data_IF_763626439310
#
_entry.id   IF_763626439310
#
_cell.length_a   1.000
_cell.length_b   1.000
_cell.length_c   1.000
_cell.angle_alpha   90.00
_cell.angle_beta   90.00
_cell.angle_gamma   90.00
#
_symmetry.space_group_name_H-M   'P 1'
#
loop_
_entity.id
_entity.type
_entity.pdbx_description
1 polymer ?
#
# COMPACT_ATOMS: atom_id res chain seq x y z
N UNK A 1 1.90 -18.17 -18.46
CA UNK A 1 1.38 -18.91 -17.34
C UNK A 1 1.94 -19.22 -16.27
N UNK A 2 2.05 -18.61 -15.39
CA UNK A 2 2.61 -18.85 -14.22
C UNK A 2 2.05 -19.30 -13.25
N UNK A 3 1.66 -20.43 -13.09
CA UNK A 3 0.76 -20.61 -11.65
C UNK A 3 1.27 -20.53 -10.41
N UNK A 4 1.87 -19.38 -9.60
CA UNK A 4 2.83 -19.78 -8.26
C UNK A 4 1.79 -20.30 -7.25
N UNK A 5 2.47 -21.48 -7.34
CA UNK A 5 1.95 -22.59 -6.03
C UNK A 5 2.25 -22.07 -4.84
N UNK A 6 1.15 -21.17 -3.86
CA UNK A 6 1.44 -21.27 -2.59
C UNK A 6 1.67 -22.57 -2.09
N UNK A 7 2.51 -22.78 -1.28
CA UNK A 7 3.57 -23.63 -0.78
C UNK A 7 3.07 -22.98 0.92
N UNK A 8 1.90 -23.57 1.14
CA UNK A 8 1.30 -24.02 2.58
C UNK A 8 1.33 -22.73 3.33
N UNK A 9 1.64 -21.76 3.47
CA UNK A 9 1.45 -20.36 4.13
C UNK A 9 0.46 -19.74 3.82
N UNK A 10 -1.21 -19.54 4.20
CA UNK A 10 -1.82 -19.21 3.99
C UNK A 10 -1.99 -18.09 3.66
N UNK A 11 -1.41 -17.42 3.14
CA UNK A 11 -1.05 -15.87 2.56
C UNK A 11 -0.91 -15.53 0.88
N UNK A 12 -2.23 -15.58 0.08
CA UNK A 12 -1.32 -15.58 -1.41
C UNK A 12 -0.66 -13.92 -1.52
N UNK A 13 0.88 -13.77 -1.41
CA UNK A 13 0.86 -12.43 -1.50
C UNK A 13 1.05 -12.24 -3.16
N UNK A 14 0.51 -11.12 -3.69
CA UNK A 14 0.18 -10.64 -5.03
C UNK A 14 0.91 -9.39 -5.16
N UNK A 15 2.04 -9.49 -6.27
CA UNK A 15 3.18 -8.59 -6.37
C UNK A 15 2.93 -8.28 -8.00
N UNK A 16 2.67 -6.79 -8.09
CA UNK A 16 2.63 -6.68 -9.72
C UNK A 16 3.57 -5.45 -10.27
N UNK A 17 4.06 -5.48 -11.08
CA UNK A 17 4.63 -4.31 -11.79
C UNK A 17 3.52 -4.09 -12.84
N UNK A 18 3.29 -2.72 -13.74
CA UNK A 18 3.30 -2.22 -14.80
C UNK A 18 3.71 -1.06 -15.13
N UNK A 19 3.96 -0.66 -16.57
CA UNK A 19 4.19 0.24 -17.06
C UNK A 19 3.08 1.50 -16.71
N UNK A 20 2.91 2.77 -16.54
CA UNK A 20 1.33 3.56 -16.69
C UNK A 20 0.69 3.77 -18.28
N UNK A 21 1.11 3.35 -18.88
CA UNK A 21 0.86 3.32 -20.34
C UNK A 21 1.71 2.44 -21.26
N UNK A 22 0.82 2.68 -22.56
CA UNK A 22 1.68 1.21 -23.74
C UNK A 22 3.68 1.80 -24.20
N UNK A 23 3.77 3.03 -23.81
CA UNK A 23 5.46 3.46 -23.94
C UNK A 23 6.23 3.62 -22.67
N UNK A 24 5.48 3.53 -21.75
CA UNK A 24 6.17 3.18 -20.43
C UNK A 24 6.60 4.85 -19.73
N UNK A 25 6.35 6.10 -20.49
CA UNK A 25 6.58 7.27 -20.04
C UNK A 25 5.67 8.27 -19.49
N UNK A 26 4.35 7.58 -19.66
CA UNK A 26 3.17 8.85 -19.14
C UNK A 26 3.63 8.87 -17.46
N UNK A 27 3.55 10.09 -16.45
CA UNK A 27 2.74 11.26 -17.18
C UNK A 27 3.71 12.27 -17.63
N UNK A 28 5.16 11.62 -17.94
CA UNK A 28 6.08 12.42 -18.64
C UNK A 28 5.51 12.74 -20.31
N UNK A 29 4.87 14.01 -20.57
CA UNK A 29 3.81 13.94 -21.78
C UNK A 29 5.27 14.14 -23.03
N UNK A 30 6.55 15.04 -22.57
CA UNK A 30 7.43 14.82 -23.62
C UNK A 30 8.02 13.76 -24.01
N UNK A 31 7.87 12.97 -23.13
CA UNK A 31 8.18 11.76 -23.86
C UNK A 31 7.22 10.53 -24.32
N UNK A 32 6.37 10.74 -23.56
CA UNK A 32 5.35 10.06 -24.03
C UNK A 32 4.58 9.89 -25.02
N UNK A 33 4.38 9.36 -26.26
CA UNK A 33 3.68 9.03 -27.42
C UNK A 33 2.13 8.67 -27.39
N UNK A 34 1.87 8.26 -26.41
CA UNK A 34 0.22 7.33 -26.36
C UNK A 34 -0.70 8.56 -26.38
N UNK A 35 -1.45 8.32 -27.10
CA UNK A 35 -2.91 9.19 -27.09
C UNK A 35 -3.58 8.47 -25.92
N UNK A 36 -4.38 9.77 -25.12
CA UNK A 36 -5.33 9.82 -24.19
C UNK A 36 -5.75 9.16 -23.97
N UNK A 37 -6.66 8.46 -25.28
CA UNK A 37 -7.45 6.75 -25.55
C UNK A 37 -6.74 5.44 -25.51
N UNK A 38 -5.34 5.57 -25.89
CA UNK A 38 -4.52 4.37 -25.60
C UNK A 38 -4.24 4.22 -24.17
N UNK A 39 -4.18 5.71 -23.84
CA UNK A 39 -3.88 5.51 -22.00
C UNK A 39 -4.87 5.11 -21.64
N UNK A 40 -6.39 5.14 -21.52
CA UNK A 40 -7.52 5.01 -20.95
C UNK A 40 -7.56 3.22 -21.03
N UNK A 41 -7.62 2.35 -22.40
CA UNK A 41 -7.82 1.59 -22.85
C UNK A 41 -6.33 0.49 -22.02
N UNK A 42 -5.38 1.34 -21.63
CA UNK A 42 -3.92 0.21 -21.12
C UNK A 42 -4.91 0.33 -19.77
N UNK A 43 -5.08 1.31 -19.20
CA UNK A 43 -5.11 1.31 -17.84
C UNK A 43 -6.56 0.34 -17.36
N UNK A 44 -7.66 0.47 -18.22
CA UNK A 44 -8.73 -0.63 -17.98
C UNK A 44 -8.73 -1.90 -17.88
N UNK A 45 -7.02 -1.61 -18.28
CA UNK A 45 -7.10 -3.58 -18.28
C UNK A 45 -6.81 -3.92 -16.76
N UNK A 46 -6.75 -3.37 -15.53
CA UNK A 46 -7.25 -3.54 -14.43
C UNK A 46 -8.55 -3.18 -13.97
N UNK A 47 -9.17 -3.43 -13.70
CA UNK A 47 -10.67 -2.73 -13.16
C UNK A 47 -10.79 -2.61 -11.44
N UNK A 48 -11.61 -1.70 -10.89
CA UNK A 48 -11.26 -1.16 -9.42
C UNK A 48 -11.23 -1.93 -9.00
N UNK A 49 -12.46 -3.44 -9.15
CA UNK A 49 -12.23 -4.58 -8.13
C UNK A 49 -11.02 -5.21 -8.05
N UNK A 50 -10.12 -5.15 -8.67
CA UNK A 50 -8.37 -5.76 -8.42
C UNK A 50 -7.65 -4.45 -8.16
N UNK A 51 -7.84 -3.38 -8.24
CA UNK A 51 -7.50 -2.43 -7.47
C UNK A 51 -7.70 -2.23 -5.92
N UNK A 52 -9.09 -2.40 -5.88
CA UNK A 52 -9.70 -2.30 -4.32
C UNK A 52 -8.85 -3.28 -3.51
N UNK A 53 -8.42 -4.75 -4.20
CA UNK A 53 -7.57 -5.83 -3.92
C UNK A 53 -5.89 -5.38 -3.16
N UNK A 54 -5.70 -4.51 -3.92
CA UNK A 54 -4.14 -4.16 -3.82
C UNK A 54 -3.98 -3.24 -2.28
N UNK A 55 -3.49 -3.26 -1.20
CA UNK A 55 -3.52 -2.98 -0.48
C UNK A 55 -2.22 -1.60 -0.48
N UNK A 56 -1.09 -2.10 -0.93
CA UNK A 56 -0.09 -0.87 -1.25
C UNK A 56 -0.14 -0.97 -2.75
N UNK A 57 0.44 0.80 -3.14
CA UNK A 57 0.75 0.88 -4.49
C UNK A 57 2.01 1.93 -4.62
N UNK A 58 2.99 1.60 -5.05
CA UNK A 58 4.15 2.43 -5.25
C UNK A 58 4.50 3.28 -6.80
N UNK A 59 4.81 4.10 -6.93
CA UNK A 59 5.54 4.71 -8.12
C UNK A 59 7.29 4.21 -7.82
N UNK A 60 7.88 3.63 -9.09
CA UNK A 60 9.11 3.21 -9.23
C UNK A 60 9.67 4.43 -10.28
N UNK A 61 10.43 5.39 -9.66
CA UNK A 61 10.90 6.55 -10.70
C UNK A 61 12.18 5.64 -11.45
N UNK A 62 12.51 6.56 -12.58
CA UNK A 62 13.50 6.14 -13.24
C UNK A 62 15.11 6.40 -12.30
N UNK A 63 15.84 5.47 -12.39
CA UNK A 63 16.82 6.04 -11.72
C UNK A 63 17.79 6.82 -12.74
N UNK A 64 17.87 8.30 -12.08
CA UNK A 64 19.42 9.02 -12.73
C UNK A 64 20.73 8.36 -12.98
N UNK A 65 21.53 8.56 -14.04
CA UNK A 65 22.93 7.97 -14.07
C UNK A 65 23.51 7.93 -12.63
N UNK A 66 23.65 8.82 -11.83
CA UNK A 66 24.55 9.31 -10.38
C UNK A 66 24.31 8.25 -9.59
N UNK A 67 22.45 8.63 -9.53
CA UNK A 67 22.72 6.79 -8.47
C UNK A 67 22.59 5.35 -9.45
N UNK A 68 22.83 5.43 -10.50
CA UNK A 68 22.80 4.00 -11.11
C UNK A 68 24.76 3.25 -10.43
N UNK A 69 25.34 4.64 -10.49
CA UNK A 69 26.89 4.90 -10.78
C UNK A 69 26.98 5.34 -9.27
N UNK A 70 26.61 5.72 -8.35
CA UNK A 70 26.92 6.33 -6.92
C UNK A 70 26.99 5.00 -5.62
N UNK A 71 28.00 5.00 -5.10
CA UNK A 71 28.03 4.01 -4.03
C UNK A 71 27.80 4.22 -3.05
N UNK A 72 26.03 4.40 -3.04
CA UNK A 72 24.89 4.59 -2.04
C UNK A 72 24.95 3.24 -1.55
N UNK A 73 25.61 2.80 0.01
CA UNK A 73 25.58 1.54 0.28
C UNK A 73 23.77 1.26 0.69
N UNK A 74 23.07 0.92 -0.03
CA UNK A 74 21.84 0.61 -0.05
C UNK A 74 21.44 -0.97 1.21
N UNK A 75 20.51 -0.27 1.83
CA UNK A 75 19.86 -1.55 2.51
C UNK A 75 19.51 -2.46 2.46
N UNK A 76 20.73 -3.54 3.38
CA UNK A 76 20.76 -5.16 3.12
C UNK A 76 19.66 -5.70 3.38
N UNK A 77 18.99 -6.76 2.55
CA UNK A 77 17.92 -7.71 3.09
C UNK A 77 17.74 -8.15 4.22
N UNK A 78 19.03 -8.63 5.09
CA UNK A 78 19.25 -8.48 6.23
C UNK A 78 18.30 -7.49 7.37
N UNK A 79 18.61 -6.82 6.78
CA UNK A 79 18.55 -5.45 7.73
C UNK A 79 17.10 -5.12 7.75
N UNK A 80 16.39 -4.95 6.40
CA UNK A 80 14.99 -4.85 6.29
C UNK A 80 14.45 -6.11 6.94
N UNK A 81 14.91 -7.41 6.94
CA UNK A 81 14.21 -8.72 7.82
C UNK A 81 14.36 -8.27 8.80
N UNK A 82 15.48 -7.75 9.78
CA UNK A 82 15.21 -7.49 11.13
C UNK A 82 14.10 -6.20 11.14
N UNK A 83 13.93 -5.20 10.94
CA UNK A 83 12.95 -4.41 10.82
C UNK A 83 11.44 -5.29 10.97
N UNK A 84 11.54 -6.48 9.66
CA UNK A 84 10.14 -6.55 9.45
C UNK A 84 9.88 -7.79 10.55
N UNK A 85 11.00 -8.05 11.51
CA UNK A 85 10.94 -9.52 12.01
C UNK A 85 10.43 -8.63 13.63
N UNK A 86 10.61 -7.36 13.95
CA UNK A 86 10.34 -6.56 15.31
C UNK A 86 8.97 -6.67 14.87
N UNK A 87 8.33 -6.03 13.91
CA UNK A 87 7.01 -5.39 13.74
C UNK A 87 6.08 -6.62 13.91
N UNK A 88 6.46 -8.00 13.10
CA UNK A 88 5.89 -9.47 13.26
C UNK A 88 5.58 -9.61 14.60
N UNK A 89 6.75 -9.49 15.45
CA UNK A 89 6.70 -9.76 17.02
C UNK A 89 5.85 -9.36 17.73
N UNK A 90 5.66 -7.38 17.79
CA UNK A 90 4.85 -6.87 17.97
C UNK A 90 3.04 -7.09 17.68
N UNK A 91 2.82 -7.17 16.50
CA UNK A 91 2.17 -8.06 16.29
C UNK A 91 1.62 -9.11 16.94
N UNK A 92 2.37 -10.15 16.93
CA UNK A 92 1.90 -11.43 17.34
C UNK A 92 1.77 -11.40 19.22
N UNK A 93 2.56 -10.27 19.40
CA UNK A 93 2.44 -10.37 21.07
C UNK A 93 0.48 -9.72 21.27
N UNK A 94 0.52 -8.72 19.85
CA UNK A 94 -1.18 -7.67 20.29
C UNK A 94 -1.86 -8.27 20.31
N UNK A 95 -1.77 -9.88 18.89
CA UNK A 95 -2.79 -10.28 18.69
C UNK A 95 -3.06 -12.11 19.43
N UNK A 96 -2.43 -12.23 20.28
CA UNK A 96 -1.84 -13.37 21.40
C UNK A 96 -2.94 -14.36 21.73
N UNK A 97 -3.90 -13.23 21.82
CA UNK A 97 -5.49 -14.05 22.10
C UNK A 97 -6.43 -14.14 21.26
N UNK A 98 -5.95 -13.61 20.04
CA UNK A 98 -6.96 -13.83 18.95
C UNK A 98 -6.74 -14.95 17.84
N UNK A 99 -7.64 -15.53 17.14
CA UNK A 99 -7.86 -16.34 16.03
C UNK A 99 -6.83 -15.86 14.92
N UNK A 100 -6.27 -14.52 14.66
CA UNK A 100 -5.48 -14.61 13.99
C UNK A 100 -3.94 -13.43 14.49
N UNK A 101 -3.08 -13.25 14.06
CA UNK A 101 -1.28 -12.95 14.05
C UNK A 101 -1.21 -11.71 13.29
N UNK A 102 -1.56 -11.27 12.71
CA UNK A 102 -1.18 -9.92 11.54
C UNK A 102 -2.09 -9.17 11.42
N UNK A 103 -1.87 -7.97 11.36
CA UNK A 103 -2.95 -6.80 10.85
C UNK A 103 -4.01 -7.16 9.67
N UNK A 104 -2.94 -7.41 8.60
CA UNK A 104 -3.92 -7.97 7.50
C UNK A 104 -5.10 -8.35 7.59
N UNK A 105 -5.09 -9.50 8.94
CA UNK A 105 -6.21 -10.29 9.05
C UNK A 105 -7.19 -10.10 10.22
N UNK A 106 -7.07 -8.28 10.50
CA UNK A 106 -7.93 -8.23 11.75
C UNK A 106 -8.85 -8.17 10.67
N UNK A 107 -10.53 -9.10 11.56
CA UNK A 107 -11.62 -8.75 10.92
C UNK A 107 -12.58 -7.39 10.97
N UNK A 108 -12.87 -6.79 10.13
CA UNK A 108 -13.53 -5.57 9.89
C UNK A 108 -14.44 -5.01 11.49
N UNK A 109 -15.31 -5.85 11.91
CA UNK A 109 -15.52 -5.84 13.71
C UNK A 109 -14.66 -5.38 15.05
N UNK A 110 -13.42 -5.53 14.79
CA UNK A 110 -12.23 -5.41 15.46
C UNK A 110 -11.26 -4.13 14.76
N UNK A 111 -11.24 -3.91 13.33
CA UNK A 111 -10.92 -2.71 13.19
C UNK A 111 -10.42 -1.50 14.23
N UNK A 112 -12.01 -1.36 14.76
CA UNK A 112 -11.78 0.24 16.00
C UNK A 112 -11.18 -0.26 17.12
N UNK A 113 -11.51 -1.51 17.37
CA UNK A 113 -10.60 -1.59 18.68
C UNK A 113 -8.62 -1.38 18.34
N UNK A 114 -8.61 -2.25 17.38
CA UNK A 114 -6.27 -2.34 17.26
C UNK A 114 -6.27 -1.37 16.58
N UNK A 115 -6.86 -0.30 15.58
CA UNK A 115 -6.87 0.80 14.72
C UNK A 115 -7.68 2.30 15.05
N UNK A 116 -7.58 2.04 16.45
CA UNK A 116 -8.32 3.37 17.21
C UNK A 116 -7.36 4.57 16.82
N UNK A 117 -8.46 5.74 16.59
CA UNK A 117 -7.99 7.01 15.95
C UNK A 117 -8.66 7.96 16.96
N UNK A 118 -8.01 9.08 17.56
CA UNK A 118 -8.60 9.91 18.03
C UNK A 118 -9.46 10.67 17.44
N UNK A 119 -10.36 11.76 18.14
CA UNK A 119 -11.17 12.50 17.11
C UNK A 119 -10.90 13.42 16.09
N UNK A 120 -9.34 13.96 16.27
CA UNK A 120 -8.63 14.55 15.23
C UNK A 120 -8.64 14.31 13.89
N UNK A 121 -7.49 12.99 14.50
CA UNK A 121 -7.79 11.78 13.45
C UNK A 121 -9.47 11.24 12.57
N UNK A 122 -10.37 11.25 13.65
CA UNK A 122 -11.29 10.59 12.90
C UNK A 122 -11.99 11.68 11.73
N UNK A 123 -11.84 12.92 12.35
CA UNK A 123 -12.68 14.06 11.46
C UNK A 123 -11.56 14.46 10.39
N UNK A 124 -10.08 13.97 10.30
CA UNK A 124 -9.54 14.16 8.83
C UNK A 124 -9.54 12.98 8.24
N UNK A 125 -10.16 11.54 8.68
CA UNK A 125 -10.07 10.41 7.71
C UNK A 125 -11.37 10.32 7.14
N UNK A 126 -13.07 11.17 7.96
CA UNK A 126 -13.77 11.49 7.69
C UNK A 126 -13.86 11.95 5.95
N UNK A 127 -13.24 13.43 6.11
CA UNK A 127 -12.55 14.43 5.56
C UNK A 127 -11.90 13.51 4.14
N UNK A 128 -11.09 12.77 4.07
CA UNK A 128 -10.58 11.92 3.01
C UNK A 128 -11.03 10.85 2.57
N UNK A 129 -12.06 9.99 3.48
CA UNK A 129 -13.20 9.47 3.12
C UNK A 129 -14.25 9.61 1.67
N UNK A 130 -14.50 10.94 2.24
CA UNK A 130 -15.10 11.77 0.88
C UNK A 130 -14.82 12.02 0.08
N UNK A 131 -13.46 12.66 -0.13
CA UNK A 131 -12.00 13.28 -0.85
C UNK A 131 -11.67 11.95 -1.99
N UNK A 132 -11.35 10.64 -1.14
CA UNK A 132 -11.12 9.68 -2.21
C UNK A 132 -12.18 8.87 -2.32
N UNK A 133 -13.27 8.93 -1.79
CA UNK A 133 -14.50 7.88 -2.52
C UNK A 133 -14.34 6.63 -1.95
N UNK A 134 -13.55 6.57 -0.74
CA UNK A 134 -13.29 5.08 -0.06
C UNK A 134 -14.30 4.74 -0.42
N UNK A 135 -14.59 3.43 -0.16
CA UNK A 135 -15.32 1.99 0.03
C UNK A 135 -14.75 1.73 1.38
N UNK A 136 -15.73 1.00 1.99
CA UNK A 136 -15.22 0.52 3.72
C UNK A 136 -14.43 -0.46 3.32
N UNK A 137 -14.10 -0.98 2.49
CA UNK A 137 -13.05 -2.00 2.20
C UNK A 137 -11.64 -1.20 2.13
N UNK A 138 -11.82 -0.47 1.05
CA UNK A 138 -10.24 0.19 1.07
C UNK A 138 -10.14 1.16 2.25
N UNK A 139 -10.94 2.09 3.42
CA UNK A 139 -10.89 2.24 4.22
C UNK A 139 -10.12 1.42 5.33
N UNK A 140 -10.71 0.35 5.67
CA UNK A 140 -10.21 -0.86 6.44
C UNK A 140 -8.96 -0.90 6.04
N UNK A 141 -8.31 -1.23 5.02
CA UNK A 141 -7.46 -1.54 4.29
C UNK A 141 -6.24 -0.58 4.87
N UNK A 142 -6.89 0.54 4.33
CA UNK A 142 -5.75 2.12 5.13
C UNK A 142 -5.33 1.75 6.73
N UNK A 143 -6.43 1.65 7.06
CA UNK A 143 -6.33 1.30 8.60
C UNK A 143 -5.32 0.34 9.47
N UNK A 144 -5.35 -0.80 8.51
CA UNK A 144 -4.22 -1.91 9.01
C UNK A 144 -2.98 -1.76 8.19
N UNK A 145 -2.67 -0.68 7.14
CA UNK A 145 -1.58 -0.31 6.33
C UNK A 145 -0.97 0.46 7.59
N UNK A 146 -1.58 1.86 8.15
CA UNK A 146 -1.15 2.55 8.99
C UNK A 146 -0.97 2.28 10.48
N UNK A 147 -1.97 1.37 11.14
CA UNK A 147 -1.55 0.32 11.74
C UNK A 147 0.49 -0.29 11.81
N UNK A 148 0.19 -1.00 10.44
CA UNK A 148 1.81 -1.84 10.50
C UNK A 148 3.16 -0.57 10.27
N UNK A 149 2.64 0.34 9.77
CA UNK A 149 3.67 1.59 10.03
C UNK A 149 4.15 2.02 11.56
N UNK A 150 2.99 2.06 12.59
CA UNK A 150 3.23 2.21 13.46
C UNK A 150 4.07 0.97 14.24
N UNK A 151 3.74 0.07 14.06
CA UNK A 151 4.38 -1.19 14.05
C UNK A 151 5.83 -1.06 14.23
N UNK A 152 6.22 -0.81 13.00
CA UNK A 152 7.41 -0.55 12.32
C UNK A 152 8.01 0.68 13.06
N UNK A 153 7.11 1.64 13.67
CA UNK A 153 7.73 2.68 14.18
C UNK A 153 7.61 2.30 16.10
N UNK A 154 7.80 0.96 16.60
CA UNK A 154 7.49 0.41 17.46
C UNK A 154 6.38 -0.24 17.92
N UNK A 155 5.39 0.13 17.87
CA UNK A 155 3.97 -0.29 17.79
C UNK A 155 3.52 0.22 19.00
N UNK A 156 3.73 1.27 19.04
CA UNK A 156 2.73 2.43 19.48
C UNK A 156 1.44 2.97 19.15
N UNK A 157 1.15 4.00 19.53
CA UNK A 157 -0.46 4.43 18.88
C UNK A 157 -0.30 4.70 17.29
N UNK A 158 -1.38 4.75 16.41
CA UNK A 158 -1.14 5.64 14.97
C UNK A 158 -1.32 7.08 15.33
N UNK A 159 -0.28 7.42 14.79
CA UNK A 159 0.03 8.51 14.69
C UNK A 159 -0.68 9.05 13.32
N UNK A 160 -0.88 10.34 12.87
CA UNK A 160 -0.86 11.41 11.64
C UNK A 160 -0.21 11.09 10.44
N UNK A 161 1.50 10.90 10.65
CA UNK A 161 2.11 10.47 9.88
C UNK A 161 1.68 8.74 9.31
N UNK A 162 1.61 8.34 10.06
CA UNK A 162 1.70 7.06 9.81
C UNK A 162 -0.11 6.78 8.69
N UNK A 163 -1.07 7.88 8.80
CA UNK A 163 -2.34 7.64 8.26
C UNK A 163 -2.18 8.46 6.86
N UNK A 164 -1.22 10.07 6.63
CA UNK A 164 -0.44 10.10 5.62
C UNK A 164 -0.14 9.53 4.69
N UNK A 165 0.76 8.23 5.32
CA UNK A 165 1.90 7.39 4.66
C UNK A 165 0.64 6.56 3.78
N UNK A 166 0.08 5.80 4.44
CA UNK A 166 -1.29 4.63 4.33
C UNK A 166 -1.73 5.33 3.34
N UNK A 167 -2.55 6.99 3.47
CA UNK A 167 -3.34 7.60 2.30
C UNK A 167 -2.11 7.52 0.94
N UNK A 168 -0.98 8.08 0.71
CA UNK A 168 0.04 8.16 -0.37
C UNK A 168 -0.09 6.88 -0.88
N UNK A 169 -0.01 5.98 -0.07
CA UNK A 169 -0.21 4.70 -0.74
C UNK A 169 -1.17 4.14 -1.62
N UNK A 170 -2.45 4.77 -1.17
CA UNK A 170 -3.58 4.47 -1.93
C UNK A 170 -4.06 5.76 -2.53
N UNK A 171 -3.57 6.64 -2.83
CA UNK A 171 -3.31 8.14 -3.69
C UNK A 171 -3.16 7.69 -5.19
N UNK A 172 -2.01 7.04 -5.36
CA UNK A 172 -1.81 6.22 -6.61
C UNK A 172 -3.22 6.14 -8.02
N UNK A 173 -4.30 5.30 -7.20
CA UNK A 173 -5.22 4.49 -7.86
C UNK A 173 -5.95 6.07 -8.57
N UNK A 174 -5.52 7.07 -8.15
CA UNK A 174 -6.42 8.44 -8.42
C UNK A 174 -5.80 8.82 -9.48
N UNK A 175 -4.43 8.99 -9.31
CA UNK A 175 -3.21 9.46 -9.90
C UNK A 175 -3.72 9.25 -11.61
N UNK A 176 -3.66 7.94 -11.95
CA UNK A 176 -3.50 6.56 -13.05
C UNK A 176 -5.10 6.50 -13.16
N UNK A 177 -5.82 6.20 -12.45
CA UNK A 177 -7.17 5.65 -13.10
C UNK A 177 -9.07 6.44 -12.49
N UNK A 178 -8.07 7.63 -12.37
CA UNK A 178 -9.73 8.72 -12.50
C UNK A 178 -9.77 8.99 -13.27
N UNK A 179 -11.40 9.20 -13.69
CA UNK A 179 -12.13 9.54 -15.05
C UNK A 179 -12.16 11.17 -14.99
#
# INVERSE_FOLDING_TARGET
>A
RDLVRSRGLGDVYKRQAMNPCPCGYYPDMQKCRCTQTAIHRYLERISQPILDRIDICVEAPALTFGELTGQQKEETSAAIQKRVAVAQDIQRERYRKEAFSYNSQIPATKIREYCALDKKQEQYMEEIYGKLQLTARSYHKLLRVARTLADMDGGGRICDRHLEEAICYRSFDRKFWER
#
